data_IF_191542107995
#
_entry.id   IF_191542107995
#
_cell.length_a   1.000
_cell.length_b   1.000
_cell.length_c   1.000
_cell.angle_alpha   90.00
_cell.angle_beta   90.00
_cell.angle_gamma   90.00
#
_symmetry.space_group_name_H-M   'P 1'
#
loop_
_entity.id
_entity.type
_entity.pdbx_description
1 polymer ?
#
# COMPACT_ATOMS: atom_id res chain seq x y z
N UNK A 1 -36.57 -27.24 8.17
CA UNK A 1 -36.24 -26.21 8.15
C UNK A 1 -34.73 -26.08 8.28
N UNK A 2 -34.04 -25.96 7.01
CA UNK A 2 -32.81 -26.17 6.88
C UNK A 2 -31.65 -26.50 7.80
N UNK A 3 -30.63 -28.14 6.86
CA UNK A 3 -29.54 -28.39 7.41
C UNK A 3 -28.50 -26.83 6.87
N UNK A 4 -27.85 -26.29 8.12
CA UNK A 4 -26.51 -25.62 7.92
C UNK A 4 -25.76 -26.42 8.51
N UNK A 5 -25.23 -27.76 7.35
CA UNK A 5 -23.84 -28.07 7.27
C UNK A 5 -22.78 -26.97 7.43
N UNK A 6 -22.27 -26.72 8.91
CA UNK A 6 -21.10 -26.19 8.93
C UNK A 6 -20.27 -26.99 8.74
N UNK A 7 -19.85 -26.77 7.42
CA UNK A 7 -18.39 -27.83 7.20
C UNK A 7 -17.71 -26.78 7.88
N UNK A 8 -16.68 -27.41 8.43
CA UNK A 8 -15.50 -26.61 8.98
C UNK A 8 -14.75 -26.18 8.08
N UNK A 9 -15.37 -24.90 7.68
CA UNK A 9 -14.05 -24.62 6.44
C UNK A 9 -13.09 -23.29 7.64
N UNK A 10 -12.20 -23.55 7.78
CA UNK A 10 -11.20 -22.90 8.49
C UNK A 10 -10.96 -21.76 7.79
N UNK A 11 -11.41 -20.61 8.99
CA UNK A 11 -11.75 -19.33 7.79
C UNK A 11 -10.30 -19.06 7.78
N UNK A 12 -9.98 -18.35 6.42
CA UNK A 12 -8.08 -17.64 6.35
C UNK A 12 -7.57 -16.82 6.92
N UNK A 13 -5.89 -17.07 7.39
CA UNK A 13 -5.60 -15.87 8.27
C UNK A 13 -4.96 -14.79 7.23
N UNK A 14 -5.77 -13.41 7.03
CA UNK A 14 -4.81 -13.17 6.44
C UNK A 14 -3.79 -11.92 7.25
N UNK A 15 -2.37 -11.64 6.77
CA UNK A 15 -1.59 -10.61 7.52
C UNK A 15 -2.16 -9.04 6.86
N UNK A 16 -2.08 -8.22 7.51
CA UNK A 16 -2.29 -6.89 7.14
C UNK A 16 -1.06 -6.19 8.07
N UNK A 17 -0.59 -5.47 6.98
CA UNK A 17 0.82 -4.51 6.98
C UNK A 17 0.92 -3.15 7.20
N UNK A 18 1.23 -2.12 7.94
CA UNK A 18 1.34 -0.87 7.81
C UNK A 18 2.71 -0.86 8.03
N UNK A 19 3.27 -0.19 6.95
CA UNK A 19 4.90 -0.06 6.81
C UNK A 19 5.28 1.86 6.72
N UNK A 20 5.10 2.43 7.96
CA UNK A 20 5.50 3.80 7.68
C UNK A 20 7.10 4.11 8.09
N UNK A 21 8.14 5.01 8.08
CA UNK A 21 8.85 5.41 8.27
C UNK A 21 9.43 5.91 9.43
N UNK A 22 8.72 5.67 10.55
CA UNK A 22 9.47 5.61 12.22
C UNK A 22 8.74 4.06 12.52
N UNK A 23 7.92 3.23 12.18
CA UNK A 23 7.69 2.18 12.76
C UNK A 23 6.68 1.13 11.87
N UNK A 24 6.85 -0.04 11.54
CA UNK A 24 5.77 -0.93 10.90
C UNK A 24 4.82 -1.56 12.39
N UNK A 25 3.98 -2.20 11.56
CA UNK A 25 2.67 -2.75 12.53
C UNK A 25 2.57 -4.29 11.67
N UNK A 26 2.02 -5.41 12.17
CA UNK A 26 1.24 -6.49 11.49
C UNK A 26 0.46 -6.50 12.64
N UNK A 27 -0.67 -6.86 11.67
CA UNK A 27 -1.39 -8.05 12.09
C UNK A 27 -2.42 -8.68 11.75
N UNK A 28 -2.85 -10.34 12.56
CA UNK A 28 -3.37 -11.23 11.42
C UNK A 28 -4.80 -10.93 11.81
N UNK A 29 -5.45 -11.12 10.93
CA UNK A 29 -7.04 -11.37 10.47
C UNK A 29 -7.51 -12.29 10.50
N UNK A 30 -8.12 -13.25 11.00
CA UNK A 30 -8.98 -14.80 10.73
C UNK A 30 -10.43 -14.12 10.19
N UNK A 31 -10.52 -14.43 8.77
CA UNK A 31 -12.20 -14.07 8.31
C UNK A 31 -12.63 -14.62 6.54
N UNK A 32 -13.92 -14.95 6.89
CA UNK A 32 -14.50 -15.65 5.84
C UNK A 32 -13.65 -15.70 4.56
N UNK A 33 -13.81 -16.51 3.56
CA UNK A 33 -13.07 -16.51 1.85
C UNK A 33 -13.69 -15.04 1.26
N UNK A 34 -15.03 -15.04 1.89
CA UNK A 34 -15.52 -13.61 1.31
C UNK A 34 -15.54 -12.36 1.49
N UNK A 35 -14.43 -12.33 2.69
CA UNK A 35 -14.28 -11.03 3.12
C UNK A 35 -13.38 -10.10 2.29
N UNK A 36 -14.03 -8.75 2.48
CA UNK A 36 -13.03 -7.86 1.24
C UNK A 36 -12.16 -7.13 2.16
N UNK A 37 -11.06 -6.69 1.44
CA UNK A 37 -9.99 -6.08 1.79
C UNK A 37 -10.17 -5.12 2.71
N UNK A 38 -11.07 -4.17 2.28
CA UNK A 38 -11.63 -3.09 3.13
C UNK A 38 -11.92 -3.37 4.99
N UNK A 39 -13.20 -4.92 4.24
CA UNK A 39 -13.06 -5.22 6.00
C UNK A 39 -12.43 -5.76 6.92
N UNK A 40 -11.11 -6.16 6.16
CA UNK A 40 -10.34 -6.78 6.56
C UNK A 40 -9.28 -6.32 7.25
N UNK A 41 -8.74 -4.76 6.51
CA UNK A 41 -8.30 -3.78 6.97
C UNK A 41 -8.83 -2.95 8.25
N UNK A 42 -10.07 -3.02 8.08
CA UNK A 42 -10.86 -2.63 9.42
C UNK A 42 -10.74 -3.19 10.44
N UNK A 43 -10.96 -4.50 10.62
CA UNK A 43 -10.81 -5.65 11.43
C UNK A 43 -9.78 -5.45 12.24
N UNK A 44 -8.77 -5.35 11.28
CA UNK A 44 -7.02 -5.19 11.85
C UNK A 44 -6.94 -3.76 12.82
N UNK A 45 -7.84 -2.61 12.58
CA UNK A 45 -7.76 -1.82 13.11
C UNK A 45 -6.43 -0.60 12.48
N UNK A 46 -5.85 -0.98 11.61
CA UNK A 46 -4.86 -0.45 10.89
C UNK A 46 -4.91 0.57 10.09
N UNK A 47 -6.06 0.91 9.65
CA UNK A 47 -6.39 2.15 9.09
C UNK A 47 -6.77 3.28 10.26
N UNK A 48 -7.18 3.15 11.06
CA UNK A 48 -6.84 4.32 12.51
C UNK A 48 -5.85 4.67 12.63
N UNK A 49 -4.94 3.79 12.61
CA UNK A 49 -3.63 3.80 13.24
C UNK A 49 -2.88 4.71 11.96
N UNK A 50 -3.28 4.30 10.93
CA UNK A 50 -2.48 5.25 9.33
C UNK A 50 -3.12 6.50 9.67
N UNK A 51 -3.74 6.34 10.16
CA UNK A 51 -5.00 8.00 10.05
C UNK A 51 -4.50 8.82 11.34
N UNK A 52 -4.05 7.89 12.19
CA UNK A 52 -3.09 8.48 13.48
C UNK A 52 -2.09 9.27 13.02
N UNK A 53 -1.00 8.51 12.36
CA UNK A 53 0.28 8.40 12.08
C UNK A 53 0.59 9.39 10.94
N UNK A 54 -0.13 9.14 10.08
CA UNK A 54 -0.14 10.05 8.64
C UNK A 54 -1.02 11.04 8.32
N UNK A 55 -1.92 11.09 8.78
CA UNK A 55 -2.86 11.90 8.01
C UNK A 55 -3.81 12.07 7.44
N UNK A 56 -3.86 10.55 6.85
CA UNK A 56 -4.27 10.05 5.29
C UNK A 56 -4.73 8.55 5.56
N UNK A 57 -5.71 8.15 4.70
CA UNK A 57 -6.03 7.14 4.45
C UNK A 57 -5.32 6.09 4.09
N UNK A 58 -5.37 4.71 4.25
CA UNK A 58 -3.77 4.33 4.04
C UNK A 58 -4.54 3.97 2.18
N UNK A 59 -3.61 3.31 1.06
CA UNK A 59 -3.90 3.00 0.38
C UNK A 59 -4.03 1.06 0.42
N UNK A 60 -4.65 0.18 -0.18
CA UNK A 60 -4.26 -1.15 0.01
C UNK A 60 -3.93 -1.66 -0.94
N UNK A 61 -2.55 -2.44 -1.03
CA UNK A 61 -1.54 -3.52 -1.88
C UNK A 61 -1.65 -4.61 -1.43
N UNK A 62 -1.54 -5.23 -2.81
CA UNK A 62 -1.00 -6.68 -2.34
C UNK A 62 0.43 -7.45 -3.07
N UNK A 63 1.65 -8.03 -2.72
CA UNK A 63 2.68 -7.87 -3.10
C UNK A 63 3.26 -6.87 -4.10
N UNK A 64 2.68 -5.58 -3.84
CA UNK A 64 3.38 -4.58 -4.34
C UNK A 64 2.43 -4.51 -5.57
N UNK A 65 1.71 -4.35 -5.35
CA UNK A 65 0.35 -3.90 -6.71
C UNK A 65 -1.11 -3.51 -5.56
N UNK A 66 -1.14 -2.28 -6.29
CA UNK A 66 -2.75 -1.62 -5.52
C UNK A 66 -3.39 -2.39 -6.13
N UNK A 67 -4.73 -2.88 -4.64
CA UNK A 67 -6.11 -3.51 -4.95
C UNK A 67 -6.90 -2.09 -4.83
N UNK A 68 -8.42 -2.62 -4.99
CA UNK A 68 -9.57 -1.75 -4.63
C UNK A 68 -9.80 -2.37 -3.00
N UNK A 69 -10.56 -1.40 -2.73
CA UNK A 69 -11.18 -1.78 -1.12
C UNK A 69 -12.41 -2.69 -1.30
N UNK A 70 -12.96 -3.45 -2.46
CA UNK A 70 -13.62 -4.87 -2.75
C UNK A 70 -12.90 -5.75 -3.36
N UNK A 71 -11.73 -5.97 -3.21
CA UNK A 71 -10.88 -6.78 -3.62
C UNK A 71 -10.99 -7.91 -2.43
N UNK A 72 -11.06 -9.42 -2.93
CA UNK A 72 -10.98 -10.15 -2.25
C UNK A 72 -9.85 -11.58 -1.45
N UNK A 73 -8.78 -10.89 -0.70
CA UNK A 73 -7.68 -11.71 -0.46
C UNK A 73 -7.87 -13.67 -0.49
N UNK A 74 -7.15 -13.94 -0.99
CA UNK A 74 -6.68 -15.26 -0.65
C UNK A 74 -5.70 -15.82 0.31
N UNK A 75 -6.33 -17.11 1.10
CA UNK A 75 -5.45 -17.84 2.15
C UNK A 75 -3.71 -17.45 1.91
N UNK A 76 -2.90 -16.92 2.78
CA UNK A 76 -1.67 -16.58 2.63
C UNK A 76 -1.07 -15.45 2.16
N UNK A 77 -2.26 -14.31 1.30
CA UNK A 77 -2.40 -13.05 0.61
C UNK A 77 -1.63 -12.30 2.41
N UNK A 78 -1.02 -11.03 1.91
CA UNK A 78 -0.25 -10.17 2.81
C UNK A 78 -1.43 -8.96 2.10
N UNK A 79 -2.33 -8.51 3.04
CA UNK A 79 -2.35 -6.89 3.03
C UNK A 79 -1.17 -5.72 3.23
N UNK A 80 -0.88 -5.07 1.85
CA UNK A 80 -0.24 -4.11 2.40
C UNK A 80 -0.77 -2.39 2.44
N UNK A 81 -0.40 -1.90 3.37
CA UNK A 81 -1.35 -0.52 3.58
C UNK A 81 0.35 0.53 3.61
N UNK A 82 -0.03 1.31 2.32
CA UNK A 82 0.87 2.49 1.87
C UNK A 82 0.40 3.55 2.07
N UNK A 83 1.41 5.06 2.48
CA UNK A 83 0.63 6.15 2.06
C UNK A 83 0.45 6.40 0.82
N UNK A 84 -0.55 7.48 0.51
CA UNK A 84 -0.68 7.97 -0.81
C UNK A 84 0.69 8.42 -1.07
N UNK A 85 1.48 7.65 -1.93
CA UNK A 85 2.56 8.12 -3.01
C UNK A 85 1.77 9.71 -3.27
N UNK A 86 2.24 10.84 -3.25
CA UNK A 86 2.04 11.74 -4.21
C UNK A 86 2.78 11.23 -5.09
N UNK A 87 2.43 10.95 -6.26
CA UNK A 87 3.23 11.06 -7.40
C UNK A 87 3.94 12.27 -7.89
N UNK A 88 5.23 12.46 -8.05
CA UNK A 88 6.05 11.72 -9.13
C UNK A 88 7.36 11.53 -8.92
N UNK A 89 8.25 10.58 -8.23
CA UNK A 89 9.56 10.09 -8.17
C UNK A 89 10.05 10.14 -9.62
N UNK A 90 9.48 9.63 -10.60
CA UNK A 90 10.13 9.48 -12.06
C UNK A 90 10.64 11.14 -12.36
N UNK A 91 10.05 12.09 -11.99
CA UNK A 91 10.66 13.61 -12.49
C UNK A 91 11.32 14.74 -11.98
N UNK A 92 11.38 13.55 -10.67
CA UNK A 92 12.98 14.28 -9.47
C UNK A 92 14.16 13.50 -10.20
N UNK A 93 13.82 12.84 -10.77
CA UNK A 93 15.25 11.70 -11.45
C UNK A 93 15.52 12.88 -12.64
N UNK A 94 15.00 13.21 -13.10
CA UNK A 94 15.13 14.10 -14.67
C UNK A 94 15.96 15.32 -14.26
N UNK A 95 15.52 15.82 -13.20
CA UNK A 95 15.97 17.01 -13.27
C UNK A 95 17.63 17.59 -12.49
N UNK A 96 18.73 16.54 -12.49
CA UNK A 96 20.03 16.18 -11.38
C UNK A 96 20.93 15.87 -12.81
N UNK A 97 20.60 16.06 -13.91
CA UNK A 97 21.43 15.44 -14.74
C UNK A 97 22.03 16.89 -15.72
N UNK A 98 21.37 17.95 -15.34
CA UNK A 98 21.88 19.17 -16.42
C UNK A 98 22.03 20.65 -15.93
N UNK A 99 23.11 20.18 -14.65
CA UNK A 99 23.94 21.59 -14.57
C UNK A 99 25.16 20.90 -14.40
N UNK A 100 26.32 21.62 -15.14
CA UNK A 100 27.65 21.76 -15.59
C UNK A 100 28.01 21.79 -16.86
N UNK A 101 28.60 22.71 -17.85
CA UNK A 101 30.00 23.55 -17.74
C UNK A 101 29.16 24.75 -18.75
N UNK A 102 29.44 25.92 -18.19
CA UNK A 102 30.56 27.02 -18.29
C UNK A 102 30.34 27.85 -19.68
N UNK A 103 30.21 28.95 -19.20
CA UNK A 103 30.38 30.38 -20.34
C UNK A 103 31.76 30.46 -21.21
N UNK A 104 32.47 30.41 -22.26
CA UNK A 104 32.86 31.77 -22.52
C UNK A 104 33.63 32.05 -23.69
N UNK A 105 33.22 33.00 -24.37
CA UNK A 105 34.60 33.33 -25.09
C UNK A 105 34.57 33.30 -26.67
N UNK A 106 34.12 34.10 -27.75
CA UNK A 106 34.62 34.06 -28.99
C UNK A 106 34.31 34.59 -30.10
N UNK A 107 34.28 36.02 -30.06
CA UNK A 107 34.27 37.29 -31.05
C UNK A 107 35.50 37.14 -32.13
N UNK A 108 34.57 36.96 -33.59
CA UNK A 108 36.33 37.04 -34.59
C UNK A 108 35.82 37.03 -35.30
N UNK A 109 35.47 38.24 -35.95
CA UNK A 109 35.70 38.70 -37.82
C UNK A 109 36.10 37.36 -39.46
N UNK A 110 35.64 37.35 -40.35
CA UNK A 110 36.06 38.14 -41.31
C UNK A 110 34.65 37.55 -42.33
#
# INVERSE_FOLDING_TARGET
MDLVMTDTTDDPTIEVVLALPQRCWRVRVTAPESTTAAEIVRRSGLDTVCERESGERPVIGVFGRKVGPDYVPRAGERLELYRSLVANPRERRRSRAGVRRRDDGGSGAR
#
